data_IF_978540949741
#
_entry.id   IF_978540949741
#
_cell.length_a   1.000
_cell.length_b   1.000
_cell.length_c   1.000
_cell.angle_alpha   90.00
_cell.angle_beta   90.00
_cell.angle_gamma   90.00
#
_symmetry.space_group_name_H-M   'P 1'
#
loop_
_entity.id
_entity.type
_entity.pdbx_description
1 polymer ?
#
# COMPACT_ATOMS: atom_id res chain seq x y z
N UNK A 1 25.19 -15.18 11.66
CA UNK A 1 24.73 -14.94 10.73
C UNK A 1 23.75 -13.60 11.02
N UNK A 2 24.34 -12.85 10.55
CA UNK A 2 23.62 -10.93 10.06
C UNK A 2 22.87 -10.89 9.27
N UNK A 3 21.99 -10.01 9.62
CA UNK A 3 21.08 -9.56 8.73
C UNK A 3 21.22 -8.08 8.09
N UNK A 4 21.52 -7.81 6.83
CA UNK A 4 21.76 -6.68 6.32
C UNK A 4 20.64 -5.71 6.70
N UNK A 5 20.37 -5.05 7.61
CA UNK A 5 20.31 -4.25 8.33
C UNK A 5 20.31 -2.63 7.98
N UNK A 6 21.74 -2.73 7.66
CA UNK A 6 22.55 -1.05 7.54
C UNK A 6 21.91 -0.37 5.93
N UNK A 7 21.75 -1.40 4.64
CA UNK A 7 21.60 -0.60 3.73
C UNK A 7 20.22 -0.41 3.15
N UNK A 8 19.29 -0.85 4.38
CA UNK A 8 17.93 -0.20 3.84
C UNK A 8 17.52 1.36 4.58
N UNK A 9 18.40 1.37 5.32
CA UNK A 9 17.93 3.28 6.17
C UNK A 9 18.55 4.06 5.32
N UNK A 10 19.60 3.79 4.59
CA UNK A 10 20.05 4.78 3.75
C UNK A 10 19.55 5.63 2.62
N UNK A 11 19.38 4.38 2.06
CA UNK A 11 18.60 5.02 0.86
C UNK A 11 17.25 5.47 0.90
N UNK A 12 16.18 5.51 1.79
CA UNK A 12 14.91 5.58 2.61
C UNK A 12 14.67 7.02 3.07
N UNK A 13 16.03 7.03 3.59
CA UNK A 13 15.89 8.67 4.47
C UNK A 13 15.90 9.79 3.45
N UNK A 14 16.51 9.58 2.42
CA UNK A 14 17.11 10.59 0.82
C UNK A 14 15.35 10.83 0.30
N UNK A 15 14.71 9.40 -0.05
CA UNK A 15 13.58 9.49 -0.77
C UNK A 15 12.32 9.76 0.06
N UNK A 16 12.48 9.95 1.49
CA UNK A 16 11.62 10.27 2.51
C UNK A 16 11.52 11.91 2.68
N UNK A 17 12.73 12.35 2.40
CA UNK A 17 12.72 14.14 2.33
C UNK A 17 11.97 14.77 1.34
N UNK A 18 11.54 13.59 0.13
CA UNK A 18 10.64 14.61 -0.75
C UNK A 18 8.97 14.41 -0.42
N UNK A 19 8.42 12.93 0.07
CA UNK A 19 7.24 12.83 0.71
C UNK A 19 6.90 13.36 1.88
N UNK A 20 6.52 14.64 1.97
CA UNK A 20 6.08 15.04 2.69
C UNK A 20 5.81 14.24 4.50
N UNK A 21 6.18 15.60 5.04
CA UNK A 21 6.02 14.89 6.88
C UNK A 21 5.01 14.63 7.36
N UNK A 22 4.88 13.17 7.17
CA UNK A 22 3.82 13.02 7.88
C UNK A 22 3.43 11.31 7.73
N UNK A 23 3.81 10.82 6.88
CA UNK A 23 4.15 9.43 5.99
C UNK A 23 5.13 8.58 6.45
N UNK A 24 4.54 7.56 7.09
CA UNK A 24 5.63 6.73 8.38
C UNK A 24 5.34 5.27 7.20
N UNK A 25 6.53 4.89 6.74
CA UNK A 25 6.45 3.84 6.17
C UNK A 25 7.82 2.16 7.29
N UNK A 26 6.60 1.56 8.17
CA UNK A 26 6.76 0.68 9.25
C UNK A 26 6.46 -0.83 8.18
N UNK A 27 7.83 -1.42 8.77
CA UNK A 27 7.99 -2.84 8.00
C UNK A 27 7.50 -3.73 8.89
N UNK A 28 7.39 -3.15 10.45
CA UNK A 28 6.99 -4.00 11.47
C UNK A 28 4.93 -4.69 11.08
N UNK A 29 4.78 -4.00 10.40
CA UNK A 29 3.30 -4.26 9.73
C UNK A 29 1.92 -4.67 11.21
N UNK A 30 2.78 -3.29 12.14
CA UNK A 30 1.45 -3.42 13.55
C UNK A 30 0.38 -2.86 12.92
N UNK A 31 -0.88 -2.96 12.26
CA UNK A 31 -1.63 -2.16 12.26
C UNK A 31 -3.08 -2.16 12.84
N UNK A 32 -3.25 -0.70 13.11
CA UNK A 32 -4.45 -0.29 14.07
C UNK A 32 -5.93 -1.26 13.98
N UNK A 33 -5.86 -1.60 12.30
CA UNK A 33 -7.05 -1.47 12.18
C UNK A 33 -7.53 -2.99 11.55
N UNK A 34 -8.57 -3.27 11.93
CA UNK A 34 -8.49 -5.09 12.34
C UNK A 34 -8.63 -5.97 10.76
N UNK A 35 -9.22 -5.15 9.93
CA UNK A 35 -9.58 -5.31 8.90
C UNK A 35 -8.10 -5.40 7.52
N UNK A 36 -7.19 -4.92 7.87
CA UNK A 36 -5.62 -4.57 7.65
C UNK A 36 -4.87 -5.61 8.67
N UNK A 37 -4.92 -5.86 9.45
CA UNK A 37 -4.37 -7.28 10.09
C UNK A 37 -5.03 -8.38 9.73
N UNK A 38 -5.90 -8.73 9.20
CA UNK A 38 -6.68 -10.06 8.62
C UNK A 38 -5.64 -9.90 7.10
N UNK A 39 -6.00 -8.98 6.42
CA UNK A 39 -4.97 -8.48 4.96
C UNK A 39 -3.82 -9.17 5.09
N UNK A 40 -3.17 -8.57 6.28
CA UNK A 40 -1.42 -9.20 6.23
C UNK A 40 -1.31 -10.44 6.42
N UNK A 41 -2.52 -11.18 7.76
CA UNK A 41 -2.13 -12.26 7.82
C UNK A 41 -2.55 -13.25 6.79
N UNK A 42 -3.58 -13.21 5.77
CA UNK A 42 -4.13 -13.49 4.66
C UNK A 42 -2.89 -13.59 3.39
N UNK A 43 -2.04 -12.37 3.29
CA UNK A 43 -1.00 -12.13 2.44
C UNK A 43 0.01 -13.17 2.92
N UNK A 44 0.73 -13.30 4.15
CA UNK A 44 1.69 -13.97 4.91
C UNK A 44 1.18 -15.30 4.54
N UNK A 45 0.27 -16.12 4.90
CA UNK A 45 -0.11 -17.25 4.80
C UNK A 45 -0.27 -17.89 3.39
N UNK A 46 -0.86 -17.09 2.48
CA UNK A 46 -0.90 -17.13 0.98
C UNK A 46 0.95 -17.46 0.83
N UNK A 47 1.31 -16.63 0.85
CA UNK A 47 3.09 -16.97 0.53
C UNK A 47 3.25 -18.50 0.93
N UNK A 48 3.36 -19.10 2.05
CA UNK A 48 3.83 -20.30 2.15
C UNK A 48 5.13 -20.23 2.33
N UNK A 49 5.66 -21.13 1.31
CA UNK A 49 6.94 -21.11 1.30
C UNK A 49 7.56 -20.29 0.38
N UNK A 50 6.63 -19.59 -0.73
CA UNK A 50 7.40 -18.46 -1.53
C UNK A 50 7.54 -17.25 -0.96
N UNK A 51 8.87 -16.23 -1.70
CA UNK A 51 8.97 -14.95 -1.03
C UNK A 51 7.46 -14.13 -1.17
N UNK A 52 6.67 -14.57 -2.11
CA UNK A 52 5.86 -13.69 -2.11
C UNK A 52 4.54 -14.39 -2.96
N UNK A 53 2.75 -14.33 -3.06
CA UNK A 53 2.20 -14.69 -3.43
C UNK A 53 2.43 -14.27 -5.18
N UNK A 54 1.58 -15.48 -6.11
CA UNK A 54 1.21 -14.46 -7.37
C UNK A 54 -0.32 -14.37 -7.10
N UNK A 55 -0.55 -13.60 -7.68
CA UNK A 55 -2.46 -13.02 -8.66
C UNK A 55 -3.40 -13.80 -8.03
N UNK A 56 -2.65 -15.44 -8.78
CA UNK A 56 -3.53 -16.69 -8.91
C UNK A 56 -3.64 -17.26 -7.91
N UNK A 57 -2.62 -17.31 -6.80
CA UNK A 57 -2.85 -17.75 -5.37
C UNK A 57 -4.07 -17.12 -4.45
N UNK A 58 -3.81 -15.64 -4.81
CA UNK A 58 -5.38 -15.06 -4.28
C UNK A 58 -6.63 -15.04 -4.28
N UNK A 59 -6.83 -15.73 -3.73
CA UNK A 59 -8.40 -15.98 -3.97
C UNK A 59 -9.69 -14.93 -3.01
N UNK A 60 -10.08 -14.07 -3.71
CA UNK A 60 -11.15 -13.49 -3.72
C UNK A 60 -12.24 -14.34 -2.68
N UNK A 61 -12.53 -15.13 -2.50
CA UNK A 61 -13.51 -15.67 -1.50
C UNK A 61 -13.30 -15.79 0.22
N UNK A 62 -11.63 -15.85 0.31
CA UNK A 62 -11.25 -16.06 1.52
C UNK A 62 -11.02 -14.71 2.13
N UNK A 63 -11.39 -13.82 1.40
CA UNK A 63 -11.02 -12.27 1.48
C UNK A 63 -12.42 -11.58 2.03
N UNK A 64 -13.13 -12.06 2.53
CA UNK A 64 -14.74 -11.87 2.59
C UNK A 64 -14.41 -10.79 3.55
N UNK A 65 -13.73 -10.74 4.83
CA UNK A 65 -14.10 -9.69 5.99
C UNK A 65 -13.34 -8.88 5.87
N UNK A 66 -12.38 -8.43 4.68
CA UNK A 66 -11.75 -6.93 4.34
C UNK A 66 -11.64 -6.36 2.86
N UNK A 67 -12.74 -7.75 1.60
CA UNK A 67 -12.28 -7.35 0.56
C UNK A 67 -12.89 -6.04 0.08
N UNK A 68 -13.56 -4.79 0.78
CA UNK A 68 -14.19 -3.60 1.32
C UNK A 68 -13.10 -2.76 0.98
N UNK A 69 -11.77 -3.05 1.48
CA UNK A 69 -10.29 -2.45 1.93
C UNK A 69 -9.40 -2.88 0.73
N UNK A 70 -9.76 -3.31 0.24
CA UNK A 70 -8.73 -4.60 -0.96
C UNK A 70 -8.34 -3.57 -2.18
N UNK A 71 -7.54 -3.22 -2.52
CA UNK A 71 -6.87 -2.65 -3.76
C UNK A 71 -5.96 -3.65 -4.71
N UNK A 72 -5.70 -3.64 -5.70
CA UNK A 72 -5.40 -4.11 -6.51
C UNK A 72 -4.41 -3.38 -7.75
N UNK A 73 -2.97 -2.98 -6.98
CA UNK A 73 -2.56 -2.21 -8.15
C UNK A 73 -1.50 -2.87 -9.26
N UNK A 74 -1.19 -2.77 -10.41
CA UNK A 74 -0.88 -3.44 -11.25
C UNK A 74 0.31 -2.81 -11.79
N UNK A 75 1.75 -3.32 -12.06
CA UNK A 75 2.96 -2.56 -12.65
C UNK A 75 2.62 -3.12 -14.03
N UNK A 76 2.62 -1.80 -14.73
CA UNK A 76 2.59 -1.96 -16.33
C UNK A 76 3.65 -2.52 -17.29
N UNK A 77 5.05 -2.40 -16.89
CA UNK A 77 5.98 -2.26 -17.36
C UNK A 77 6.85 -3.23 -16.50
N UNK A 78 6.84 -4.06 -15.57
CA UNK A 78 7.27 -4.58 -14.38
C UNK A 78 8.84 -4.88 -14.33
N UNK A 79 9.85 -4.48 -15.40
CA UNK A 79 11.24 -4.76 -15.83
C UNK A 79 11.53 -3.80 -15.90
N UNK A 80 10.13 -2.11 -15.73
CA UNK A 80 11.15 -0.88 -15.83
C UNK A 80 11.32 -0.17 -14.02
N UNK A 81 12.08 0.72 -13.90
CA UNK A 81 11.47 1.66 -12.70
C UNK A 81 11.24 2.36 -13.25
N UNK A 82 11.12 3.06 -14.00
CA UNK A 82 9.99 4.19 -14.55
C UNK A 82 8.34 4.06 -15.06
N UNK A 83 8.14 2.64 -14.86
CA UNK A 83 6.39 1.78 -15.07
C UNK A 83 5.68 2.97 -14.23
N UNK A 84 4.75 2.81 -14.89
CA UNK A 84 3.19 3.43 -14.44
C UNK A 84 2.42 2.19 -13.82
N UNK A 85 1.69 2.75 -13.26
CA UNK A 85 1.32 2.14 -11.47
C UNK A 85 -0.02 2.11 -12.43
N UNK A 86 -1.36 1.03 -12.40
CA UNK A 86 -2.35 1.08 -12.98
C UNK A 86 -3.43 0.35 -11.74
N UNK A 87 -4.40 1.20 -11.77
CA UNK A 87 -5.52 0.77 -10.15
C UNK A 87 -6.16 -0.08 -11.05
N UNK A 88 -5.86 -1.56 -10.60
CA UNK A 88 -6.44 -2.21 -11.36
C UNK A 88 -8.42 -2.93 -10.68
N UNK A 89 -8.07 -2.40 -9.37
CA UNK A 89 -9.58 -3.02 -8.80
C UNK A 89 -9.28 -2.05 -7.34
N UNK A 90 -10.35 -1.31 -6.94
CA UNK A 90 -10.54 -0.62 -5.97
C UNK A 90 -11.43 -1.01 -5.40
N UNK A 91 -11.63 -1.56 -4.01
CA UNK A 91 -12.71 -1.91 -3.08
C UNK A 91 -13.41 -1.09 -2.23
N UNK A 92 -15.14 -0.84 -2.42
CA UNK A 92 -15.98 -0.31 -2.00
C UNK A 92 -15.74 0.93 -0.73
N UNK A 93 -14.86 0.32 0.02
CA UNK A 93 -14.32 1.51 1.40
C UNK A 93 -13.10 2.61 0.74
N UNK A 94 -12.27 2.38 -0.06
CA UNK A 94 -11.62 2.64 -0.60
C UNK A 94 -11.65 3.85 -1.97
N UNK A 95 -12.80 3.23 -2.31
CA UNK A 95 -13.60 4.28 -3.48
C UNK A 95 -14.95 5.20 -2.51
N UNK A 96 -14.85 5.15 -1.20
CA UNK A 96 -15.72 5.74 -0.32
C UNK A 96 -14.98 7.60 0.20
N UNK A 97 -13.70 7.11 0.14
CA UNK A 97 -12.83 8.16 0.27
C UNK A 97 -12.26 8.59 -0.90
N UNK A 98 -11.75 8.07 -2.16
CA UNK A 98 -11.25 8.26 -3.20
C UNK A 98 -12.19 8.80 -4.47
N UNK A 99 -12.87 7.90 -4.16
CA UNK A 99 -13.63 8.15 -5.68
C UNK A 99 -13.45 6.77 -6.49
N UNK A 100 -14.01 6.76 -7.00
CA UNK A 100 -14.35 5.71 -8.00
C UNK A 100 -12.98 5.66 -8.89
N UNK A 101 -12.13 4.66 -8.71
CA UNK A 101 -10.62 5.16 -8.85
C UNK A 101 -9.70 3.62 -9.91
N UNK A 102 -10.99 2.46 -9.81
CA UNK A 102 -11.16 1.49 -10.33
C UNK A 102 -10.72 1.33 -12.09
N UNK A 103 -9.87 0.70 -12.44
CA UNK A 103 -9.34 0.79 -13.85
C UNK A 103 -8.89 1.79 -14.04
N UNK A 104 -8.00 2.48 -13.27
CA UNK A 104 -6.97 4.39 -13.47
C UNK A 104 -5.73 3.81 -13.15
N UNK A 105 -5.17 4.66 -14.36
CA UNK A 105 -3.52 4.85 -13.63
C UNK A 105 -3.42 5.49 -12.74
N UNK A 106 -2.64 5.59 -11.53
CA UNK A 106 -2.83 5.85 -10.72
C UNK A 106 -2.07 7.87 -11.17
N UNK A 107 -1.72 7.99 -12.11
CA UNK A 107 -1.62 9.41 -12.34
C UNK A 107 -3.04 9.64 -13.04
N UNK A 108 -3.85 10.63 -12.10
CA UNK A 108 -4.79 11.18 -12.37
C UNK A 108 -6.05 10.79 -12.13
N UNK A 109 -5.86 9.45 -11.36
CA UNK A 109 -6.78 9.16 -10.55
C UNK A 109 -7.40 9.54 -9.04
N UNK A 110 -5.82 10.48 -8.74
CA UNK A 110 -6.01 10.65 -7.62
C UNK A 110 -4.85 12.36 -7.60
N UNK A 111 -5.35 13.29 -6.73
CA UNK A 111 -4.23 14.07 -6.63
C UNK A 111 -2.94 14.07 -6.28
N UNK A 112 -1.57 14.76 -7.32
CA UNK A 112 -0.70 14.21 -7.71
C UNK A 112 0.27 14.52 -6.09
N UNK A 113 -0.29 15.13 -5.13
CA UNK A 113 0.55 14.58 -3.84
C UNK A 113 0.09 13.55 -3.02
N UNK A 114 -0.67 13.15 -3.06
CA UNK A 114 -1.13 11.92 -3.14
C UNK A 114 -0.53 10.67 -3.64
N UNK A 115 -0.87 10.77 -5.29
CA UNK A 115 -0.49 9.64 -6.53
C UNK A 115 1.06 9.75 -6.10
N UNK A 116 1.67 10.58 -5.56
CA UNK A 116 3.48 10.75 -5.50
C UNK A 116 3.96 9.89 -4.31
N UNK A 117 3.49 10.09 -3.18
CA UNK A 117 3.28 9.61 -1.71
C UNK A 117 3.06 7.83 -1.69
N UNK A 118 1.52 7.28 -2.87
CA UNK A 118 1.87 6.16 -2.97
C UNK A 118 2.77 5.58 -3.86
N UNK A 119 3.11 6.21 -4.99
CA UNK A 119 4.21 5.86 -5.90
C UNK A 119 5.21 5.26 -5.35
N UNK A 120 6.08 6.04 -4.00
CA UNK A 120 7.00 5.91 -3.12
C UNK A 120 6.58 4.65 -2.73
N UNK A 121 5.77 4.25 -1.83
CA UNK A 121 5.19 2.84 -1.49
C UNK A 121 5.10 2.29 -2.42
N UNK A 122 4.71 1.92 -3.47
CA UNK A 122 4.93 0.98 -4.43
C UNK A 122 6.18 0.47 -4.95
N UNK A 123 7.16 1.62 -5.06
CA UNK A 123 8.49 1.29 -5.70
C UNK A 123 9.11 0.81 -4.16
N UNK A 124 8.70 1.10 -2.82
CA UNK A 124 9.82 0.38 -2.21
C UNK A 124 9.23 -1.12 -2.09
N UNK A 125 7.84 -1.16 -2.03
CA UNK A 125 7.86 -2.51 -2.08
C UNK A 125 8.09 -3.63 -3.25
N UNK A 126 8.35 -2.89 -4.37
CA UNK A 126 8.74 -3.41 -5.82
C UNK A 126 10.20 -3.50 -5.54
N UNK A 127 10.68 -2.85 -5.53
CA UNK A 127 12.31 -2.65 -5.01
C UNK A 127 12.52 -3.77 -4.09
N UNK A 128 12.29 -4.03 -2.67
CA UNK A 128 12.87 -4.80 -1.67
C UNK A 128 11.89 -6.03 -1.52
N UNK A 129 10.70 -6.19 -2.62
CA UNK A 129 9.83 -7.22 -2.25
C UNK A 129 9.39 -7.88 -1.22
N UNK A 130 9.50 -6.32 0.00
CA UNK A 130 8.62 -7.15 1.36
C UNK A 130 7.53 -6.64 1.27
N UNK A 131 6.40 -6.50 2.21
CA UNK A 131 5.29 -5.87 2.73
C UNK A 131 6.14 -5.06 3.28
N UNK A 132 4.90 -3.81 3.57
CA UNK A 132 4.89 -2.81 4.09
C UNK A 132 3.34 -2.16 4.98
N UNK A 133 3.92 -1.22 5.93
CA UNK A 133 2.78 -0.27 6.46
C UNK A 133 3.21 0.93 5.91
N UNK A 134 1.90 1.45 5.76
CA UNK A 134 2.14 2.67 5.16
C UNK A 134 1.13 3.76 6.04
N UNK A 135 1.19 4.92 6.82
CA UNK A 135 0.23 5.32 7.80
C UNK A 135 0.48 6.77 7.19
N UNK A 136 -0.46 7.60 7.92
CA UNK A 136 -0.28 8.89 8.03
C UNK A 136 -1.94 9.49 7.75
N UNK A 137 -1.76 10.99 6.85
CA UNK A 137 -2.80 11.95 7.38
C UNK A 137 -3.58 11.77 5.89
N UNK A 138 -4.76 10.83 5.22
CA UNK A 138 -5.35 11.14 4.56
C UNK A 138 -5.43 12.51 3.83
N UNK A 139 -4.39 13.12 2.51
CA UNK A 139 -4.57 14.07 2.04
C UNK A 139 -5.16 14.11 0.31
N UNK A 140 -6.65 14.41 0.88
CA UNK A 140 -7.36 14.26 -0.26
C UNK A 140 -8.51 15.01 -0.15
N UNK A 141 -9.11 16.29 -0.93
CA UNK A 141 -9.90 17.03 -1.00
C UNK A 141 -9.56 17.71 0.34
N UNK A 142 -11.11 17.73 1.36
CA UNK A 142 -12.06 17.53 2.97
C UNK A 142 -11.18 17.47 3.56
N UNK A 143 -10.53 16.21 3.41
CA UNK A 143 -10.38 14.86 4.05
C UNK A 143 -9.18 14.77 4.99
N UNK A 144 -8.83 15.79 4.86
CA UNK A 144 -7.02 16.19 5.60
C UNK A 144 -6.89 15.56 7.23
N UNK A 145 -8.48 15.50 7.85
CA UNK A 145 -8.69 14.77 9.82
C UNK A 145 -8.89 13.64 9.49
N UNK A 146 -8.78 12.62 8.35
CA UNK A 146 -8.14 11.25 7.94
C UNK A 146 -7.03 10.77 8.31
N UNK A 147 -6.75 9.83 9.63
CA UNK A 147 -5.72 9.14 9.34
C UNK A 147 -6.05 8.24 8.52
N UNK A 148 -4.98 7.60 7.94
CA UNK A 148 -5.47 6.70 6.77
C UNK A 148 -3.71 6.06 7.19
N UNK A 149 -4.45 4.24 6.66
CA UNK A 149 -3.45 3.13 7.17
C UNK A 149 -3.49 2.23 5.82
N UNK A 150 -1.92 1.97 5.63
CA UNK A 150 -2.27 1.03 4.34
C UNK A 150 -1.70 -0.22 4.41
N UNK A 151 -1.65 -1.30 3.97
CA UNK A 151 -0.89 -2.67 3.57
C UNK A 151 -0.78 -2.61 2.12
N UNK A 152 0.72 -2.53 1.80
CA UNK A 152 1.25 -2.91 0.46
C UNK A 152 2.14 -3.71 0.64
N UNK A 153 1.74 -4.73 -0.36
CA UNK A 153 2.16 -5.73 0.03
C UNK A 153 2.70 -6.79 -1.96
N UNK A 154 3.87 -7.35 -2.08
CA UNK A 154 4.60 -7.43 -3.22
C UNK A 154 3.39 -9.01 -3.89
N UNK A 155 2.89 -8.73 -5.07
CA UNK A 155 2.48 -10.13 -5.59
C UNK A 155 3.36 -10.36 -6.95
N UNK A 156 3.91 -11.23 -7.16
CA UNK A 156 4.70 -11.80 -8.43
C UNK A 156 5.29 -13.06 -8.02
N UNK A 157 6.63 -12.97 -9.09
CA UNK A 157 6.85 -14.70 -9.24
C UNK A 157 8.08 -14.17 -8.57
N UNK A 158 9.40 -14.04 -9.80
CA UNK A 158 10.69 -13.42 -9.96
C UNK A 158 10.92 -12.12 -9.58
N UNK A 159 9.76 -11.31 -10.49
CA UNK A 159 9.70 -9.88 -10.26
C UNK A 159 8.42 -9.46 -9.44
N UNK A 160 7.93 -8.30 -8.97
CA UNK A 160 7.16 -8.13 -8.29
C UNK A 160 6.04 -7.44 -10.00
N UNK A 161 4.96 -8.13 -9.93
CA UNK A 161 3.89 -7.78 -11.05
C UNK A 161 2.82 -6.68 -10.85
N UNK A 162 2.36 -7.16 -9.42
CA UNK A 162 1.07 -6.19 -8.46
C UNK A 162 1.52 -6.03 -7.34
N UNK A 163 0.89 -4.94 -6.65
CA UNK A 163 0.55 -4.43 -5.29
C UNK A 163 -1.09 -4.58 -5.08
N UNK A 164 -0.75 -5.84 -3.85
CA UNK A 164 -1.78 -5.96 -3.03
C UNK A 164 -1.91 -5.26 -1.60
N UNK A 165 -2.53 -4.17 -1.86
CA UNK A 165 -3.03 -3.35 -1.11
C UNK A 165 -4.41 -3.53 -0.08
N UNK A 166 -4.17 -3.09 1.20
CA UNK A 166 -5.67 -3.21 2.38
C UNK A 166 -5.69 -1.73 2.47
N UNK A 167 -6.46 -0.43 2.39
CA UNK A 167 -6.63 0.26 2.75
C UNK A 167 -7.86 0.98 3.85
N UNK A 168 -7.48 1.59 4.97
CA UNK A 168 -8.20 1.82 6.17
C UNK A 168 -8.23 3.71 6.46
N UNK A 169 -9.19 4.21 6.45
CA UNK A 169 -8.97 5.42 7.44
C UNK A 169 -10.25 5.55 8.40
N UNK A 170 -9.85 6.41 9.44
CA UNK A 170 -10.83 7.07 10.88
C UNK A 170 -10.37 8.31 10.57
N UNK A 171 -11.05 8.99 11.72
CA UNK A 171 -11.25 10.10 12.06
C UNK A 171 -10.19 10.12 13.36
N UNK A 172 -9.01 11.71 12.78
CA UNK A 172 -7.93 11.76 14.08
C UNK A 172 -8.41 12.80 14.93
N UNK A 173 -8.97 12.09 15.86
CA UNK A 173 -9.72 13.02 17.20
C UNK A 173 -9.14 13.63 18.12
N UNK A 174 -7.58 13.23 17.76
CA UNK A 174 -6.72 14.22 18.19
C UNK A 174 -6.40 15.39 18.09
N UNK A 175 -6.91 15.89 16.83
CA UNK A 175 -6.65 17.26 15.62
C UNK A 175 -8.31 18.40 16.78
N UNK A 176 -9.41 17.71 17.10
CA UNK A 176 -10.18 18.60 17.61
C UNK A 176 -10.29 18.77 19.57
N UNK A 177 -8.95 18.74 19.34
CA UNK A 177 -8.67 18.65 21.42
C UNK A 177 -7.69 19.92 21.28
N UNK A 178 -8.12 21.15 20.68
CA UNK A 178 -6.50 22.64 20.52
C UNK A 178 -8.05 23.86 19.93
#
# INVERSE_FOLDING_TARGET
MQRPQAIVDHVFLTDMKVADAGVVMDPSLSFTHRALRHAADYWRATCGTKPMPTREDMRTSEMREFLSHVTLVGIDEPERLDSEFTIRLAGKDVEKVFGPISGKPLRGAIPDDAAARWRSGYNFVRTTRQPIRFCGHVRFEDKRWLMGETLMAPLGDSVVRMIFCAFAAWHDLAQHAR
#
